data_IF_911420725024
#
_entry.id   IF_911420725024
#
_cell.length_a   1.000
_cell.length_b   1.000
_cell.length_c   1.000
_cell.angle_alpha   90.00
_cell.angle_beta   90.00
_cell.angle_gamma   90.00
#
_symmetry.space_group_name_H-M   'P 1'
#
loop_
_entity.id
_entity.type
_entity.pdbx_description
1 polymer ?
#
# COMPACT_ATOMS: atom_id res chain seq x y z
N UNK A 1 3.76 7.52 -14.41
CA UNK A 1 3.49 7.01 -13.12
C UNK A 1 2.33 7.46 -13.09
N UNK A 2 1.57 8.18 -13.06
CA UNK A 2 0.33 9.06 -12.84
C UNK A 2 -0.72 8.02 -13.85
N UNK A 3 -0.15 7.73 -15.30
CA UNK A 3 -1.06 6.68 -16.38
C UNK A 3 -1.26 4.96 -15.49
N UNK A 4 0.19 5.13 -15.49
CA UNK A 4 -0.27 3.68 -14.31
C UNK A 4 -1.12 3.56 -13.62
N UNK A 5 -1.11 4.19 -12.46
CA UNK A 5 -1.82 4.40 -11.07
C UNK A 5 -3.50 5.11 -11.29
N UNK A 6 -3.63 5.12 -12.86
CA UNK A 6 -5.18 5.51 -13.21
C UNK A 6 -5.57 6.89 -13.08
N UNK A 7 -4.87 8.25 -12.54
CA UNK A 7 -5.04 9.26 -12.49
C UNK A 7 -4.82 10.01 -13.46
N UNK A 8 -4.52 9.70 -14.56
CA UNK A 8 -4.23 10.02 -16.10
C UNK A 8 -4.71 8.46 -16.96
N UNK A 9 -5.63 9.16 -18.03
CA UNK A 9 -5.51 8.26 -19.27
C UNK A 9 -4.12 8.58 -20.07
N UNK A 10 -3.38 7.58 -20.91
CA UNK A 10 -2.69 7.78 -21.89
C UNK A 10 -3.31 8.39 -22.96
N UNK A 11 -2.86 10.05 -24.02
CA UNK A 11 -2.87 9.84 -25.06
C UNK A 11 -3.31 8.73 -25.75
N UNK A 12 -1.88 7.78 -26.07
CA UNK A 12 -1.54 7.23 -27.04
C UNK A 12 -0.97 5.75 -26.17
N UNK A 13 -1.16 4.80 -26.89
CA UNK A 13 -0.37 3.34 -26.63
C UNK A 13 -1.42 2.64 -25.41
N UNK A 14 -0.56 1.59 -25.27
CA UNK A 14 -1.12 0.53 -24.28
C UNK A 14 -0.31 -0.04 -22.63
N UNK A 15 -0.63 -0.01 -21.93
CA UNK A 15 -0.36 -0.27 -20.82
C UNK A 15 -0.97 -1.67 -20.39
N UNK A 16 0.08 -3.05 -19.73
CA UNK A 16 -0.14 -3.84 -19.02
C UNK A 16 0.81 -4.36 -17.83
N UNK A 17 -0.23 -4.97 -16.47
CA UNK A 17 0.19 -5.75 -16.01
C UNK A 17 0.25 -7.32 -15.86
N UNK A 18 1.14 -7.79 -15.65
CA UNK A 18 1.25 -9.08 -16.14
C UNK A 18 1.39 -9.99 -15.15
N UNK A 19 0.47 -10.97 -14.94
CA UNK A 19 0.25 -11.54 -13.38
C UNK A 19 0.08 -12.85 -13.34
N UNK A 20 1.08 -13.62 -13.40
CA UNK A 20 1.49 -15.23 -13.97
C UNK A 20 0.65 -15.62 -15.74
N UNK A 21 -0.37 -15.97 -15.37
CA UNK A 21 -0.62 -16.70 -16.70
C UNK A 21 -2.02 -15.23 -17.44
N UNK A 22 -1.89 -14.68 -16.66
CA UNK A 22 -2.68 -13.54 -16.63
C UNK A 22 -2.20 -11.81 -17.22
N UNK A 23 -2.54 -11.30 -18.17
CA UNK A 23 -2.21 -10.34 -18.65
C UNK A 23 -3.77 -8.92 -18.71
N UNK A 24 -3.61 -8.25 -17.61
CA UNK A 24 -4.50 -7.15 -17.35
C UNK A 24 -4.02 -5.58 -17.62
N UNK A 25 -4.90 -5.18 -19.01
CA UNK A 25 -4.97 -3.88 -19.34
C UNK A 25 -5.25 -2.57 -18.20
N UNK A 26 -4.28 -1.66 -18.30
CA UNK A 26 -4.43 -0.78 -17.19
C UNK A 26 -5.51 0.16 -17.74
N UNK A 27 -5.42 0.66 -19.03
CA UNK A 27 -5.96 1.33 -19.49
C UNK A 27 -7.57 1.09 -19.69
N UNK A 28 -8.11 0.07 -19.18
CA UNK A 28 -9.55 -0.44 -18.95
C UNK A 28 -9.86 0.49 -17.50
N UNK A 29 -9.17 0.53 -16.75
CA UNK A 29 -9.67 1.23 -15.16
C UNK A 29 -8.87 2.40 -15.08
N UNK A 30 -9.53 3.28 -14.34
CA UNK A 30 -9.56 4.45 -13.85
C UNK A 30 -9.74 4.69 -12.25
N UNK A 31 -9.12 5.48 -11.14
CA UNK A 31 -9.58 5.49 -10.07
C UNK A 31 -9.60 4.24 -9.14
N UNK A 32 -10.42 4.35 -7.99
CA UNK A 32 -10.21 3.40 -7.34
C UNK A 32 -10.30 1.73 -7.81
N UNK A 33 -10.66 1.53 -9.17
CA UNK A 33 -11.13 0.56 -9.51
C UNK A 33 -9.61 0.07 -10.19
N UNK A 34 -8.26 0.71 -10.43
CA UNK A 34 -7.00 0.30 -10.65
C UNK A 34 -6.24 -0.38 -9.38
N UNK A 35 -6.34 0.21 -8.55
CA UNK A 35 -6.61 -0.33 -6.90
C UNK A 35 -6.83 -1.50 -6.51
N UNK A 36 -8.25 -1.28 -6.48
CA UNK A 36 -8.92 -2.85 -6.18
C UNK A 36 -8.96 -4.45 -7.34
N UNK A 37 -9.57 -4.01 -8.43
CA UNK A 37 -9.43 -4.69 -9.62
C UNK A 37 -8.41 -5.43 -10.38
N UNK A 38 -6.84 -4.11 -10.77
CA UNK A 38 -5.98 -4.30 -11.23
C UNK A 38 -4.88 -4.54 -10.28
N UNK A 39 -4.89 -4.64 -9.03
CA UNK A 39 -4.31 -4.51 -7.89
C UNK A 39 -2.93 -3.46 -8.22
N UNK A 40 -3.18 -2.30 -8.16
CA UNK A 40 -2.09 -1.54 -8.05
C UNK A 40 -2.33 -0.56 -6.91
N UNK A 41 -1.46 -0.90 -6.21
CA UNK A 41 -1.09 0.53 -5.30
C UNK A 41 -0.32 1.47 -5.34
N UNK A 42 -0.60 3.21 -4.74
CA UNK A 42 0.59 3.87 -5.10
C UNK A 42 0.30 4.18 -3.44
N UNK A 43 1.57 4.94 -2.95
CA UNK A 43 2.01 5.61 -2.29
C UNK A 43 1.94 7.32 -2.69
N UNK A 44 1.72 8.09 -1.86
CA UNK A 44 2.17 9.49 -2.27
C UNK A 44 3.23 10.12 -2.10
N UNK A 45 4.18 11.16 -2.43
CA UNK A 45 5.00 12.12 -2.36
C UNK A 45 5.02 12.96 -0.30
N UNK A 46 3.75 13.41 -0.41
CA UNK A 46 3.32 13.56 0.88
C UNK A 46 2.71 12.44 1.10
N UNK A 47 3.10 11.84 2.47
CA UNK A 47 2.50 11.27 3.71
C UNK A 47 0.84 11.45 3.93
N UNK A 48 -0.16 10.34 3.30
CA UNK A 48 -1.55 10.76 3.06
C UNK A 48 -2.23 9.50 4.29
N UNK A 49 -1.40 9.82 5.54
CA UNK A 49 -2.72 9.12 6.77
C UNK A 49 -3.96 9.88 6.78
N UNK A 50 -4.74 9.43 7.74
CA UNK A 50 -5.64 10.21 8.80
C UNK A 50 -4.94 10.08 10.19
N UNK A 51 -4.73 11.52 10.45
CA UNK A 51 -3.41 12.11 11.44
C UNK A 51 -4.59 11.79 12.73
N UNK A 52 -5.55 12.19 12.28
CA UNK A 52 -6.64 11.66 14.05
C UNK A 52 -7.14 10.41 14.11
N UNK A 53 -6.97 9.69 13.12
CA UNK A 53 -7.27 7.79 13.40
C UNK A 53 -5.93 7.06 14.29
N UNK A 54 -6.32 6.01 14.68
CA UNK A 54 -5.68 5.66 15.20
C UNK A 54 -4.43 4.87 14.28
N UNK A 55 -3.22 4.17 14.67
CA UNK A 55 -2.36 3.52 13.36
C UNK A 55 -3.25 2.72 13.58
N UNK A 56 -3.63 1.49 13.74
CA UNK A 56 -4.27 0.44 13.49
C UNK A 56 -5.78 1.04 12.75
N UNK A 57 -6.41 1.49 12.91
CA UNK A 57 -7.59 2.45 12.40
C UNK A 57 -7.29 2.43 10.69
N UNK A 58 -5.89 3.47 10.47
CA UNK A 58 -5.60 3.46 9.49
C UNK A 58 -5.14 2.24 8.33
N UNK A 59 -5.11 1.46 8.93
CA UNK A 59 -4.85 -0.06 7.91
C UNK A 59 -6.03 -0.83 8.11
N UNK A 60 -7.28 -0.58 8.78
CA UNK A 60 -8.65 -0.80 8.65
C UNK A 60 -9.40 -0.21 7.61
N UNK A 61 -8.98 0.57 7.34
CA UNK A 61 -9.75 1.67 6.59
C UNK A 61 -9.41 1.22 5.12
N UNK A 62 -8.13 1.04 5.34
CA UNK A 62 -7.35 0.22 3.59
C UNK A 62 -8.08 -0.99 3.25
N UNK A 63 -8.91 -2.10 4.12
CA UNK A 63 -9.84 -2.95 4.04
C UNK A 63 -11.17 -2.89 3.53
N UNK A 64 -11.43 -1.59 3.65
CA UNK A 64 -13.08 -0.91 3.85
C UNK A 64 -14.04 -1.70 2.64
N UNK A 65 -13.39 -1.50 1.34
CA UNK A 65 -14.28 -2.29 0.62
C UNK A 65 -14.68 -3.83 0.64
N UNK A 66 -13.76 -4.24 1.20
CA UNK A 66 -13.57 -5.68 1.14
C UNK A 66 -14.92 -6.11 2.63
N UNK A 67 -14.61 -5.42 3.38
CA UNK A 67 -15.52 -5.29 4.76
C UNK A 67 -16.83 -4.74 4.19
N UNK A 68 -17.18 -3.82 3.36
CA UNK A 68 -18.53 -3.39 3.03
C UNK A 68 -19.39 -4.66 1.86
N UNK A 69 -18.10 -4.87 1.42
CA UNK A 69 -18.87 -5.98 0.21
C UNK A 69 -19.70 -7.15 0.82
N UNK A 70 -18.73 -7.96 2.18
CA UNK A 70 -18.77 -8.39 3.09
C UNK A 70 -20.32 -8.14 4.16
N UNK A 71 -20.55 -7.15 4.60
CA UNK A 71 -21.62 -6.50 5.37
C UNK A 71 -23.06 -6.12 4.28
N UNK A 72 -22.81 -6.49 2.91
CA UNK A 72 -24.11 -6.44 1.66
C UNK A 72 -24.49 -5.19 2.14
N UNK A 73 -23.41 -3.75 2.06
CA UNK A 73 -24.09 -2.60 2.20
C UNK A 73 -24.75 -2.02 3.09
N UNK A 74 -24.17 -2.62 4.78
CA UNK A 74 -24.79 -2.35 5.58
C UNK A 74 -25.96 -3.11 6.42
N UNK A 75 -26.26 -3.67 5.76
CA UNK A 75 -27.78 -4.33 5.80
C UNK A 75 -27.31 -5.28 6.84
N UNK A 76 -26.30 -6.55 6.08
CA UNK A 76 -25.76 -7.62 7.35
C UNK A 76 -24.89 -7.47 8.05
N UNK A 77 -24.04 -6.09 8.21
CA UNK A 77 -23.53 -5.47 9.51
C UNK A 77 -24.19 -5.01 10.53
N UNK A 78 -25.61 -5.01 10.12
CA UNK A 78 -26.43 -4.38 11.07
C UNK A 78 -26.80 -5.55 11.63
N UNK A 79 -27.08 -6.54 11.29
CA UNK A 79 -27.66 -7.95 12.41
C UNK A 79 -26.57 -8.62 12.54
N UNK A 80 -25.35 -8.02 12.28
CA UNK A 80 -24.13 -8.76 13.59
C UNK A 80 -23.47 -10.25 12.83
N UNK A 81 -23.91 -10.66 11.21
CA UNK A 81 -24.17 -11.80 11.23
C UNK A 81 -22.71 -12.62 11.44
N UNK A 82 -22.87 -13.72 11.51
CA UNK A 82 -21.35 -14.67 11.37
C UNK A 82 -20.12 -14.35 10.68
N UNK A 83 -20.63 -14.03 9.40
CA UNK A 83 -19.44 -14.14 8.46
C UNK A 83 -18.80 -12.38 8.40
N UNK A 84 -19.57 -11.52 8.48
CA UNK A 84 -18.96 -10.01 8.99
C UNK A 84 -18.31 -9.64 9.94
N UNK A 85 -18.32 -10.73 11.43
CA UNK A 85 -17.34 -10.73 12.42
C UNK A 85 -16.17 -12.07 12.18
N UNK A 86 -15.64 -12.48 10.98
CA UNK A 86 -15.02 -13.60 10.28
C UNK A 86 -14.17 -12.20 9.66
N UNK A 87 -14.71 -11.86 8.70
CA UNK A 87 -14.14 -10.87 7.57
C UNK A 87 -13.50 -9.39 8.46
N UNK A 88 -14.08 -8.84 10.01
CA UNK A 88 -13.63 -8.20 10.32
C UNK A 88 -13.03 -8.40 11.31
N UNK A 89 -12.32 -9.80 11.97
CA UNK A 89 -11.45 -10.68 12.49
C UNK A 89 -10.12 -10.81 11.60
N UNK A 90 -10.16 -11.30 10.09
CA UNK A 90 -9.50 -11.13 9.31
C UNK A 90 -8.92 -9.72 8.60
N UNK A 91 -9.64 -9.21 9.00
CA UNK A 91 -8.79 -7.58 8.08
C UNK A 91 -7.73 -6.86 9.59
N UNK A 92 -8.47 -6.98 11.19
CA UNK A 92 -7.98 -7.02 12.07
C UNK A 92 -6.56 -7.82 12.29
N UNK A 93 -6.52 -8.84 12.08
CA UNK A 93 -5.33 -9.75 12.10
C UNK A 93 -4.52 -9.56 10.58
N UNK A 94 -4.75 -9.15 9.51
CA UNK A 94 -3.62 -8.37 8.35
C UNK A 94 -3.24 -7.52 9.00
N UNK A 95 -4.13 -6.26 9.42
CA UNK A 95 -3.34 -5.28 10.11
C UNK A 95 -2.34 -5.03 11.17
N UNK A 96 -2.61 -6.09 12.29
CA UNK A 96 -1.84 -6.77 13.44
C UNK A 96 -0.40 -7.22 12.70
N UNK A 97 -0.55 -7.87 11.68
CA UNK A 97 0.55 -8.73 11.13
C UNK A 97 1.38 -7.82 10.27
N UNK A 98 0.61 -6.34 9.86
CA UNK A 98 1.63 -5.40 9.47
C UNK A 98 1.91 -4.72 10.23
N UNK A 99 1.44 -3.97 11.51
CA UNK A 99 2.16 -3.69 12.52
C UNK A 99 2.79 -4.13 12.53
N UNK A 100 2.96 -5.77 13.25
CA UNK A 100 4.00 -6.19 13.64
C UNK A 100 5.27 -6.29 12.87
N UNK A 101 5.14 -6.61 11.64
CA UNK A 101 6.20 -6.28 10.64
C UNK A 101 7.10 -4.90 10.65
N UNK A 102 6.23 -3.62 10.51
CA UNK A 102 7.08 -2.34 11.32
C UNK A 102 7.30 -2.06 12.30
N UNK A 103 7.30 -2.49 13.24
CA UNK A 103 7.23 -2.88 14.97
C UNK A 103 6.73 -1.81 15.45
N UNK A 104 5.16 -1.41 15.03
CA UNK A 104 4.78 -0.43 15.78
C UNK A 104 3.20 -1.32 16.52
N UNK A 105 3.18 -2.64 16.61
CA UNK A 105 2.05 -3.33 17.36
C UNK A 105 2.05 -2.52 18.88
N UNK A 106 2.98 -1.62 19.21
CA UNK A 106 3.01 -1.51 20.98
C UNK A 106 2.11 0.37 20.73
N UNK A 107 1.95 0.87 19.16
CA UNK A 107 1.67 1.92 19.26
C UNK A 107 0.00 2.08 18.55
N UNK A 108 -0.39 0.63 18.13
CA UNK A 108 -1.10 0.27 17.75
C UNK A 108 -2.65 1.77 17.65
N UNK A 109 -3.05 2.07 19.34
CA UNK A 109 -3.62 2.88 19.49
C UNK A 109 -3.70 4.44 19.41
N UNK A 110 -2.48 4.39 18.98
CA UNK A 110 -1.72 5.56 18.98
C UNK A 110 -2.37 6.59 18.04
N UNK A 111 -2.33 7.83 17.53
CA UNK A 111 -2.90 8.65 16.61
C UNK A 111 -1.80 8.29 15.78
N UNK A 112 -1.98 8.41 14.38
CA UNK A 112 -1.00 8.17 13.45
C UNK A 112 -0.42 9.54 12.92
N UNK A 113 -0.77 10.51 13.52
CA UNK A 113 -0.11 11.92 13.31
C UNK A 113 0.86 11.88 14.31
N UNK A 114 0.55 11.52 15.27
CA UNK A 114 1.79 11.28 16.54
C UNK A 114 3.06 10.84 16.35
N UNK A 115 3.11 9.75 15.37
CA UNK A 115 4.21 9.38 14.85
C UNK A 115 5.40 9.53 14.46
N UNK A 116 6.64 9.62 14.53
CA UNK A 116 7.71 9.82 13.93
C UNK A 116 7.72 9.91 12.63
N UNK A 117 8.22 10.83 11.68
CA UNK A 117 7.88 10.82 9.90
C UNK A 117 8.51 9.94 9.46
N UNK A 118 9.76 8.69 9.94
CA UNK A 118 10.01 7.25 9.32
C UNK A 118 9.25 6.27 9.47
N UNK A 119 8.13 6.24 10.98
CA UNK A 119 7.33 5.30 11.22
C UNK A 119 5.52 5.52 10.52
N UNK A 120 5.40 7.01 10.09
CA UNK A 120 4.68 7.57 9.54
C UNK A 120 4.68 6.73 8.12
N UNK A 121 6.29 6.71 7.40
CA UNK A 121 6.35 6.53 6.28
C UNK A 121 6.11 5.54 6.16
N UNK A 122 6.37 4.27 7.31
CA UNK A 122 6.58 2.82 7.21
C UNK A 122 4.65 2.38 7.14
N UNK A 123 3.80 3.22 7.56
CA UNK A 123 2.46 3.03 8.30
C UNK A 123 1.52 3.50 6.58
N UNK A 124 2.18 4.29 5.87
CA UNK A 124 1.51 4.33 5.05
C UNK A 124 2.04 3.54 3.65
N UNK A 125 2.92 2.67 3.42
CA UNK A 125 3.62 1.84 2.47
C UNK A 125 2.37 0.61 3.54
N UNK A 126 2.71 -0.31 4.34
CA UNK A 126 1.56 -0.93 5.39
C UNK A 126 0.21 -0.92 4.66
N UNK A 127 -0.30 -0.24 4.49
CA UNK A 127 -1.40 0.48 4.39
C UNK A 127 -1.98 -0.09 3.50
N UNK A 128 -1.12 0.78 2.33
CA UNK A 128 -1.10 0.34 0.62
C UNK A 128 -0.99 -1.27 0.31
N UNK A 129 -0.24 -2.28 1.34
CA UNK A 129 0.07 -3.29 1.41
C UNK A 129 -1.37 -4.21 1.87
N UNK A 130 -2.36 -3.46 2.69
CA UNK A 130 -3.86 -4.21 3.75
C UNK A 130 -4.66 -4.96 1.96
N UNK A 131 -4.14 -3.93 0.26
CA UNK A 131 -5.64 -4.18 -0.04
C UNK A 131 -4.71 -5.45 -0.88
N UNK A 132 -3.46 -6.20 -0.54
CA UNK A 132 -2.45 -7.33 -1.50
C UNK A 132 -1.96 -6.66 -3.06
N UNK A 133 -1.67 -6.11 -3.11
CA UNK A 133 -1.65 -5.02 -4.19
C UNK A 133 -0.45 -6.18 -5.10
N UNK A 134 -0.18 -6.46 -6.29
CA UNK A 134 0.37 -7.18 -7.41
C UNK A 134 1.68 -6.19 -7.71
N UNK A 135 1.60 -4.95 -7.79
CA UNK A 135 2.10 -3.99 -8.22
C UNK A 135 1.63 -2.48 -6.86
N UNK A 136 3.42 -2.55 -6.42
CA UNK A 136 3.02 -1.06 -5.53
C UNK A 136 3.59 0.09 -6.01
N UNK A 137 3.62 1.13 -6.02
CA UNK A 137 4.21 2.18 -7.00
C UNK A 137 4.59 3.27 -5.26
N UNK A 138 6.04 3.63 -5.68
CA UNK A 138 6.57 4.62 -4.71
C UNK A 138 6.96 5.44 -5.31
N UNK A 139 6.77 6.90 -4.63
CA UNK A 139 7.38 8.68 -5.24
C UNK A 139 8.11 8.85 -3.89
N UNK A 140 9.18 8.81 -4.12
CA UNK A 140 10.12 9.48 -3.60
C UNK A 140 9.66 8.66 -1.99
N UNK A 141 9.93 8.02 -1.36
CA UNK A 141 9.43 6.94 0.02
C UNK A 141 10.41 7.80 0.98
N UNK A 142 11.95 8.03 0.36
CA UNK A 142 13.03 8.15 1.50
C UNK A 142 13.03 9.06 1.35
N UNK A 143 12.27 10.18 0.63
CA UNK A 143 12.44 11.72 0.86
C UNK A 143 12.16 12.12 2.41
N UNK A 144 13.48 12.93 3.09
CA UNK A 144 13.29 13.44 4.57
C UNK A 144 13.46 12.50 5.50
N UNK A 145 14.06 10.73 5.33
CA UNK A 145 14.48 10.20 6.09
C UNK A 145 15.46 10.41 6.48
N UNK A 146 16.35 10.16 7.51
CA UNK A 146 17.78 9.72 8.04
C UNK A 146 18.05 8.49 7.60
N UNK A 147 19.92 8.44 7.71
CA UNK A 147 20.03 7.17 6.88
C UNK A 147 19.89 5.88 7.93
N UNK A 148 19.28 5.85 9.39
CA UNK A 148 19.08 4.88 9.78
C UNK A 148 17.65 4.41 9.11
N UNK A 149 16.67 5.35 9.01
CA UNK A 149 15.54 4.99 8.17
C UNK A 149 14.90 4.47 7.25
N UNK A 150 16.07 5.22 6.54
CA UNK A 150 16.16 4.80 4.78
C UNK A 150 16.73 3.14 4.86
N UNK A 151 17.30 2.74 5.79
CA UNK A 151 17.99 1.31 5.77
C UNK A 151 17.01 0.73 6.15
N UNK A 152 16.14 0.90 7.30
CA UNK A 152 14.54 0.44 7.66
C UNK A 152 13.59 -0.08 6.55
N UNK A 153 13.32 1.10 5.83
CA UNK A 153 12.59 1.08 4.53
C UNK A 153 13.40 0.35 3.74
N UNK A 154 14.49 0.24 3.37
CA UNK A 154 15.12 -0.74 2.19
C UNK A 154 14.64 -2.38 2.84
N UNK A 155 14.51 -2.61 4.28
CA UNK A 155 14.83 -3.43 4.54
C UNK A 155 12.77 -3.91 4.49
N UNK A 156 12.23 -3.06 5.07
CA UNK A 156 10.80 -3.45 4.67
C UNK A 156 10.19 -3.42 3.03
N UNK A 157 10.76 -2.67 2.29
CA UNK A 157 10.80 -2.90 0.47
C UNK A 157 11.00 -4.47 0.20
N UNK A 158 12.12 -4.73 0.71
CA UNK A 158 12.52 -5.99 0.46
C UNK A 158 12.29 -7.40 0.62
N UNK A 159 11.42 -7.14 2.12
CA UNK A 159 10.58 -7.76 2.31
C UNK A 159 9.21 -8.15 1.70
N UNK A 160 8.73 -7.03 1.16
CA UNK A 160 7.59 -6.79 0.32
C UNK A 160 8.01 -7.50 -1.02
N UNK A 161 8.90 -7.10 -1.56
CA UNK A 161 9.23 -7.94 -2.62
C UNK A 161 9.24 -9.59 -2.66
N UNK A 162 10.39 -9.78 -1.79
CA UNK A 162 10.46 -11.10 -1.62
C UNK A 162 9.10 -11.58 -1.07
N UNK A 163 8.87 -11.62 0.12
CA UNK A 163 7.74 -12.69 0.99
C UNK A 163 6.30 -12.11 0.18
N UNK A 164 6.46 -11.05 -0.16
CA UNK A 164 5.06 -10.70 -0.81
C UNK A 164 4.71 -10.99 -2.10
N UNK A 165 6.07 -11.38 -3.10
CA UNK A 165 6.07 -11.49 -4.39
C UNK A 165 5.43 -10.32 -5.00
N UNK A 166 4.91 -8.76 -4.30
CA UNK A 166 4.65 -7.96 -5.15
C UNK A 166 5.54 -6.97 -6.00
N UNK A 167 5.57 -6.66 -7.07
CA UNK A 167 6.11 -5.31 -7.85
C UNK A 167 6.44 -4.49 -7.51
N UNK A 168 7.38 -3.66 -7.35
CA UNK A 168 7.88 -2.58 -6.63
C UNK A 168 8.28 -1.67 -7.90
N UNK A 169 7.63 -0.26 -8.45
CA UNK A 169 7.95 0.64 -9.13
C UNK A 169 8.16 1.93 -8.41
N UNK A 170 9.81 1.78 -8.40
CA UNK A 170 9.93 2.99 -7.49
C UNK A 170 10.39 4.60 -8.07
N UNK A 171 10.07 5.67 -7.41
CA UNK A 171 10.83 7.05 -8.35
C UNK A 171 11.60 7.01 -6.95
N UNK A 172 12.76 7.73 -7.44
CA UNK A 172 13.88 7.80 -6.24
C UNK A 172 14.89 8.42 -6.84
N UNK A 173 16.05 9.54 -6.13
CA UNK A 173 16.84 9.84 -6.17
C UNK A 173 17.70 10.08 -5.30
N UNK A 174 17.56 9.12 -3.96
CA UNK A 174 18.58 8.56 -3.75
C UNK A 174 19.11 7.26 -4.07
N UNK A 175 20.39 7.63 -4.18
CA UNK A 175 20.92 5.80 -4.57
C UNK A 175 21.48 5.17 -3.72
N UNK A 176 21.29 5.25 -2.73
CA UNK A 176 21.22 4.00 -1.56
C UNK A 176 20.58 3.13 -1.31
N UNK A 177 18.96 3.81 -2.12
CA UNK A 177 17.83 3.36 -1.73
C UNK A 177 17.62 2.38 -2.84
N UNK A 178 17.77 3.02 -4.22
CA UNK A 178 17.93 2.29 -5.49
C UNK A 178 18.53 1.64 -5.84
N UNK A 179 19.99 1.50 -5.46
CA UNK A 179 20.84 0.08 -5.68
C UNK A 179 20.63 -0.71 -4.42
N UNK A 180 20.10 -0.34 -3.18
CA UNK A 180 19.60 -1.37 -2.34
C UNK A 180 18.83 -2.37 -2.42
N UNK A 181 17.53 -2.28 -3.87
CA UNK A 181 16.35 -2.66 -3.95
C UNK A 181 16.09 -3.07 -4.87
N UNK A 182 16.93 -2.05 -5.87
CA UNK A 182 16.28 -2.36 -7.66
C UNK A 182 16.88 -3.49 -8.37
N UNK A 183 16.04 -4.00 -9.31
CA UNK A 183 16.84 -5.51 -10.58
C UNK A 183 17.24 -4.63 -11.33
N UNK A 184 16.03 -3.57 -11.45
CA UNK A 184 16.38 -2.74 -12.89
C UNK A 184 16.38 -1.40 -12.26
N UNK A 185 16.54 -0.44 -13.43
CA UNK A 185 17.38 1.17 -13.06
C UNK A 185 17.09 1.73 -14.53
N UNK A 186 15.78 2.19 -14.50
CA UNK A 186 15.92 3.25 -15.66
C UNK A 186 15.77 4.77 -15.29
N UNK A 187 16.70 5.31 -16.37
CA UNK A 187 17.37 6.98 -16.11
C UNK A 187 16.01 7.82 -17.04
N UNK A 188 16.10 8.62 -16.79
CA UNK A 188 15.38 9.89 -17.20
C UNK A 188 15.83 10.85 -17.20
N UNK A 189 16.06 11.40 -18.49
CA UNK A 189 16.76 12.73 -18.86
C UNK A 189 15.58 13.73 -19.13
#
# INVERSE_FOLDING_TARGET
FNCLTGFYKPTTGQMYLHQAENKVSLRKYTDFKIAHVAKVARTFQNIRLFPAMSVLENLLVAQHNDLMVASGYSLYGLLNLKSYREKEQLAVNKAKYWLDIIGLTHRADDNAGDLPYGDQRKLEIVRAMCIEPKLLCLDEPAAGLNPKESAELNKLLKFIKIEKKTGILLIEHDMSVVMGISDHVVVLN
#
